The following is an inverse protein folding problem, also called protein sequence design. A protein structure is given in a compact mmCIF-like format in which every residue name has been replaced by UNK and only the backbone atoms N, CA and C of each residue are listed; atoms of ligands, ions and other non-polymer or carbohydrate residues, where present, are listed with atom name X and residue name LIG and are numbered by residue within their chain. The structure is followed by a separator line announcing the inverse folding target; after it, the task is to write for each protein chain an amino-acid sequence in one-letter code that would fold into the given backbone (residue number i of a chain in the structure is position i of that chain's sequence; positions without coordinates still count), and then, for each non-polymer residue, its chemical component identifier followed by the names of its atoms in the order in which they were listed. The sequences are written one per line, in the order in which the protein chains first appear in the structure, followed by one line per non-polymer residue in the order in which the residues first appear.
data_IF_778372558753
#
_entry.id   IF_778372558753
#
_cell.length_a   1.000
_cell.length_b   1.000
_cell.length_c   1.000
_cell.angle_alpha   90.00
_cell.angle_beta   90.00
_cell.angle_gamma   90.00
#
_symmetry.space_group_name_H-M   'P 1'
#
loop_
_entity.id
_entity.type
_entity.pdbx_description
1 polymer ?
#
# COMPACT_ATOMS: atom_id res chain seq x y z
N UNK A 1 16.13 24.68 7.05
CA UNK A 1 16.00 23.28 6.99
C UNK A 1 15.46 22.32 7.89
N UNK A 2 14.41 21.81 7.00
CA UNK A 2 13.45 20.95 7.76
C UNK A 2 13.58 19.68 7.31
N UNK A 3 14.11 18.72 8.53
CA UNK A 3 14.23 17.04 8.50
C UNK A 3 15.14 17.27 7.61
N UNK A 4 14.86 16.31 6.62
CA UNK A 4 15.86 16.11 5.47
C UNK A 4 16.20 16.56 4.33
N UNK A 5 15.63 17.72 4.45
CA UNK A 5 15.99 18.93 3.66
C UNK A 5 15.75 20.31 3.58
N UNK A 6 15.30 21.30 2.71
CA UNK A 6 15.01 22.73 2.88
C UNK A 6 13.44 22.88 2.39
N UNK A 7 12.80 24.07 2.82
CA UNK A 7 11.84 24.49 3.34
C UNK A 7 11.41 25.98 2.91
N UNK A 8 10.86 26.24 2.03
CA UNK A 8 10.70 27.75 1.82
C UNK A 8 9.23 27.80 1.00
N UNK A 9 8.47 29.48 1.62
CA UNK A 9 7.14 29.57 0.82
C UNK A 9 7.54 30.65 0.00
N UNK A 10 7.17 30.80 -1.05
CA UNK A 10 6.88 32.05 -2.44
C UNK A 10 5.85 32.10 -2.34
N UNK A 11 5.63 33.56 -2.83
CA UNK A 11 4.39 34.09 -3.73
C UNK A 11 4.45 34.06 -4.74
N UNK A 12 3.33 33.31 -5.43
CA UNK A 12 3.80 33.24 -7.33
C UNK A 12 3.19 34.79 -7.77
N UNK A 13 3.84 34.92 -9.07
CA UNK A 13 3.35 36.24 -9.80
C UNK A 13 1.59 35.52 -9.99
N UNK A 14 0.94 37.23 -10.63
CA UNK A 14 -0.28 37.06 -10.94
C UNK A 14 -0.03 36.29 -12.00
N UNK A 15 -1.12 35.34 -12.17
CA UNK A 15 -1.44 34.32 -13.44
C UNK A 15 -0.81 33.19 -13.16
N UNK A 16 0.26 32.83 -12.45
CA UNK A 16 1.27 31.76 -12.09
C UNK A 16 0.35 30.88 -11.56
N UNK A 17 0.06 29.84 -11.63
CA UNK A 17 -0.31 28.72 -10.75
C UNK A 17 0.49 27.54 -10.81
N UNK A 18 0.67 26.86 -9.30
CA UNK A 18 1.82 25.42 -9.47
C UNK A 18 1.48 24.51 -9.45
N UNK A 19 0.04 24.62 -10.56
CA UNK A 19 0.72 23.39 -11.76
C UNK A 19 1.53 23.78 -13.24
N UNK A 20 1.67 24.99 -13.41
CA UNK A 20 2.56 25.67 -14.35
C UNK A 20 3.97 24.98 -14.21
N UNK A 21 3.90 25.77 -12.56
CA UNK A 21 5.51 24.83 -11.83
C UNK A 21 5.92 23.53 -12.45
N UNK A 22 4.80 22.80 -11.76
CA UNK A 22 5.13 21.50 -11.59
C UNK A 22 4.83 20.89 -13.54
N UNK A 23 4.34 21.13 -14.18
CA UNK A 23 4.64 21.24 -15.48
C UNK A 23 6.52 21.26 -16.32
N UNK A 24 7.14 22.20 -15.69
CA UNK A 24 8.60 22.32 -15.84
C UNK A 24 9.28 21.72 -14.54
N UNK A 25 8.72 21.12 -13.74
CA UNK A 25 9.46 20.45 -12.80
C UNK A 25 10.88 19.78 -13.10
N UNK A 26 11.16 19.17 -13.92
CA UNK A 26 12.31 18.87 -14.48
C UNK A 26 13.27 20.15 -14.58
N UNK A 27 12.64 21.33 -15.13
CA UNK A 27 13.78 22.81 -14.75
C UNK A 27 13.96 23.32 -13.82
N UNK A 28 12.79 23.33 -12.95
CA UNK A 28 13.42 23.54 -11.47
C UNK A 28 14.12 22.82 -10.66
N UNK A 29 14.01 21.25 -10.68
CA UNK A 29 14.71 20.72 -10.26
C UNK A 29 16.37 20.69 -10.59
N UNK A 30 16.30 20.61 -11.83
CA UNK A 30 17.68 20.92 -12.25
C UNK A 30 18.39 22.49 -12.24
N UNK A 31 17.74 23.47 -12.10
CA UNK A 31 18.18 24.81 -11.24
C UNK A 31 18.32 24.86 -9.92
N UNK A 32 17.75 23.58 -9.27
CA UNK A 32 18.20 23.44 -7.79
C UNK A 32 19.37 22.27 -7.88
N UNK A 33 19.84 21.88 -9.02
CA UNK A 33 21.10 20.74 -8.59
C UNK A 33 19.99 19.57 -7.30
N UNK A 34 18.88 19.27 -8.57
CA UNK A 34 18.52 18.24 -7.58
C UNK A 34 17.74 17.71 -8.61
N UNK A 35 17.47 15.88 -8.06
CA UNK A 35 16.71 15.29 -9.36
C UNK A 35 14.90 15.87 -9.14
N UNK A 36 13.94 15.74 -10.20
CA UNK A 36 12.98 16.08 -10.16
C UNK A 36 12.21 15.42 -8.80
N UNK A 37 12.66 14.05 -8.75
CA UNK A 37 11.85 13.35 -7.50
C UNK A 37 12.12 13.58 -6.05
N UNK A 38 13.25 14.74 -5.78
CA UNK A 38 13.75 15.43 -4.53
C UNK A 38 12.38 16.89 -4.28
N UNK A 39 11.70 17.19 -5.64
CA UNK A 39 11.13 18.65 -5.76
C UNK A 39 9.97 18.49 -5.55
N UNK A 40 9.31 19.39 -4.54
CA UNK A 40 8.01 18.77 -4.52
C UNK A 40 7.43 20.63 -4.12
N UNK A 41 6.80 21.05 -5.13
CA UNK A 41 6.11 22.44 -5.39
C UNK A 41 4.30 21.67 -4.87
N UNK A 42 4.15 22.36 -3.88
CA UNK A 42 2.50 22.18 -3.47
C UNK A 42 1.91 23.95 -3.48
N UNK A 43 1.10 23.81 -3.69
CA UNK A 43 -0.04 25.04 -2.77
C UNK A 43 -0.97 24.73 -1.52
N UNK A 44 -0.53 25.31 -0.65
CA UNK A 44 -1.03 24.87 1.06
C UNK A 44 -2.70 25.98 0.92
N UNK A 45 -3.29 24.84 1.53
CA UNK A 45 -5.44 24.97 0.96
C UNK A 45 -5.47 26.28 1.79
N UNK A 46 -4.88 26.63 3.05
CA UNK A 46 -5.10 27.87 3.59
C UNK A 46 -4.50 29.61 2.90
N UNK A 47 -3.53 29.17 1.90
CA UNK A 47 -2.91 30.29 0.91
C UNK A 47 -2.48 29.84 -0.58
N UNK A 48 -3.54 30.29 -1.09
CA UNK A 48 -3.92 30.18 -2.48
C UNK A 48 -3.19 31.32 -3.07
N UNK A 49 -2.48 31.25 -4.02
CA UNK A 49 -1.25 31.78 -5.04
C UNK A 49 -0.10 31.84 -3.84
N UNK A 50 0.21 31.01 -2.98
CA UNK A 50 1.52 30.66 -2.21
C UNK A 50 2.18 29.09 -2.83
N UNK A 51 3.42 29.22 -3.37
CA UNK A 51 3.58 28.18 -3.66
C UNK A 51 4.63 27.50 -1.98
N UNK A 52 4.54 26.30 -1.61
CA UNK A 52 4.93 25.26 -0.65
C UNK A 52 5.91 24.53 -1.40
N UNK A 53 7.21 25.27 -0.85
CA UNK A 53 8.51 24.50 -2.01
C UNK A 53 9.11 23.78 -0.58
N UNK A 54 9.37 22.56 -0.90
CA UNK A 54 10.28 21.46 0.03
C UNK A 54 11.29 21.00 -0.87
N UNK A 55 12.35 20.78 -0.95
CA UNK A 55 13.30 19.84 -1.80
C UNK A 55 14.20 19.11 -0.54
N UNK A 56 14.34 18.03 -0.86
CA UNK A 56 15.13 16.77 0.21
C UNK A 56 16.66 17.18 -0.30
N UNK A 57 17.54 16.67 0.70
CA UNK A 57 18.55 16.23 0.60
C UNK A 57 19.73 16.04 -0.22
N UNK A 58 20.26 16.42 -1.77
CA UNK A 58 20.86 15.65 -2.29
C UNK A 58 21.31 14.03 -2.38
N UNK A 59 20.37 12.96 -3.30
CA UNK A 59 20.65 11.40 -2.49
C UNK A 59 20.31 11.05 -1.37
N UNK A 60 19.51 12.09 -1.22
CA UNK A 60 18.50 11.37 0.25
C UNK A 60 18.12 10.23 -0.46
N UNK A 61 17.21 10.14 -1.18
CA UNK A 61 15.99 9.36 -1.21
C UNK A 61 16.54 8.20 -2.07
N UNK A 62 17.62 7.96 -2.22
CA UNK A 62 18.60 7.07 -3.06
C UNK A 62 18.91 6.27 -1.79
N UNK A 63 19.36 6.80 -0.52
CA UNK A 63 19.92 5.91 0.23
C UNK A 63 18.93 4.77 1.14
N UNK A 64 19.55 3.79 1.23
CA UNK A 64 18.89 3.15 2.17
C UNK A 64 17.65 3.53 3.36
N UNK A 65 16.56 2.78 3.37
CA UNK A 65 15.61 3.35 4.47
C UNK A 65 16.15 2.74 5.75
N UNK A 66 15.94 3.51 6.67
CA UNK A 66 16.36 2.35 8.30
C UNK A 66 15.71 1.17 8.44
N UNK A 67 16.32 0.45 9.29
CA UNK A 67 15.61 -0.57 9.41
C UNK A 67 14.38 -0.71 9.97
N UNK A 68 13.43 -1.58 9.53
CA UNK A 68 11.72 -1.41 9.89
C UNK A 68 11.68 -1.94 11.74
N UNK A 69 11.08 -0.75 11.98
CA UNK A 69 11.15 -0.45 13.43
C UNK A 69 10.77 -1.68 14.55
N UNK A 70 9.75 -2.70 14.12
CA UNK A 70 9.54 -3.62 14.74
C UNK A 70 10.08 -4.99 14.37
N UNK A 71 11.21 -4.91 13.81
CA UNK A 71 12.31 -6.28 13.43
C UNK A 71 12.60 -6.66 14.51
N UNK A 72 13.42 -6.04 15.43
CA UNK A 72 13.67 -6.56 16.42
C UNK A 72 13.01 -6.86 18.08
N UNK A 73 12.05 -6.05 18.18
CA UNK A 73 10.79 -6.19 19.08
C UNK A 73 9.83 -5.15 19.02
N UNK A 74 9.17 -5.16 20.09
CA UNK A 74 7.58 -4.60 19.52
C UNK A 74 6.69 -5.19 19.20
N UNK A 75 5.10 -4.51 19.35
CA UNK A 75 3.84 -4.83 18.96
C UNK A 75 3.60 -3.73 18.56
N UNK A 76 2.14 -4.37 17.29
CA UNK A 76 1.43 -3.43 16.60
C UNK A 76 0.01 -3.46 17.53
N UNK A 77 -1.16 -2.31 16.65
CA UNK A 77 -2.10 -2.55 16.98
C UNK A 77 -2.86 -2.35 15.91
N UNK A 78 -3.78 -3.30 15.51
CA UNK A 78 -4.43 -2.91 13.79
C UNK A 78 -5.19 -2.04 13.94
N UNK A 79 -6.12 -1.23 14.92
CA UNK A 79 -6.73 -0.40 15.12
C UNK A 79 -6.24 1.12 15.07
N UNK A 80 -4.82 0.96 15.19
CA UNK A 80 -3.88 2.05 15.39
C UNK A 80 -3.18 2.84 13.81
N UNK A 81 -2.85 1.32 12.94
CA UNK A 81 -1.70 0.82 12.08
C UNK A 81 -0.37 0.37 12.26
N UNK A 82 0.07 -0.07 10.88
CA UNK A 82 1.40 -0.26 11.16
C UNK A 82 2.42 0.37 10.44
N UNK A 83 4.17 0.13 10.75
CA UNK A 83 4.71 1.07 10.10
C UNK A 83 5.28 0.29 9.12
N UNK A 84 4.59 1.15 7.97
CA UNK A 84 5.52 0.36 6.57
C UNK A 84 6.37 1.27 5.19
N UNK A 85 6.41 2.68 6.13
CA UNK A 85 7.83 3.55 5.14
C UNK A 85 7.86 4.81 6.21
N UNK A 86 8.52 5.04 4.78
CA UNK A 86 9.02 6.93 5.70
C UNK A 86 8.16 7.93 4.51
N UNK A 87 8.07 8.82 5.41
CA UNK A 87 7.69 10.24 3.48
C UNK A 87 9.18 10.71 3.50
N UNK A 88 9.36 11.40 2.37
CA UNK A 88 10.62 12.03 2.04
C UNK A 88 11.48 13.26 2.99
N UNK A 89 10.46 13.19 3.88
CA UNK A 89 10.97 14.37 5.23
C UNK A 89 11.66 13.40 6.07
N UNK A 90 11.71 12.12 6.29
CA UNK A 90 12.05 11.08 7.00
C UNK A 90 11.03 10.87 8.10
N UNK A 91 9.58 10.93 7.70
CA UNK A 91 8.72 11.18 9.03
C UNK A 91 8.20 9.80 8.57
N UNK A 92 8.15 8.63 9.76
CA UNK A 92 6.96 7.35 9.88
C UNK A 92 5.57 7.40 9.38
N UNK A 93 5.57 6.48 8.17
CA UNK A 93 4.67 6.42 7.68
C UNK A 93 3.46 5.14 8.47
N UNK A 94 2.52 5.44 8.70
CA UNK A 94 1.78 4.11 9.46
C UNK A 94 0.78 3.80 8.20
N UNK A 95 0.73 2.52 7.45
CA UNK A 95 -0.14 2.02 7.39
C UNK A 95 -1.80 1.49 7.73
N UNK A 96 -2.87 2.24 7.83
CA UNK A 96 -4.04 2.51 8.48
C UNK A 96 -4.49 0.74 8.04
N UNK A 97 -5.47 -0.11 8.51
CA UNK A 97 -5.74 -1.46 8.57
C UNK A 97 -6.93 -1.30 8.96
N UNK A 98 -7.35 -0.54 9.99
CA UNK A 98 -9.00 -0.57 9.89
C UNK A 98 -9.53 0.73 9.10
N UNK A 99 -10.77 0.60 8.85
CA UNK A 99 -11.22 0.91 8.13
C UNK A 99 -10.85 1.49 6.97
N UNK A 100 -9.84 0.60 6.31
CA UNK A 100 -9.32 0.98 5.02
C UNK A 100 -8.78 -0.49 4.27
N UNK A 101 -9.06 0.29 3.28
CA UNK A 101 -8.55 -0.82 1.87
C UNK A 101 -7.81 -0.38 1.39
N UNK A 102 -6.84 -1.54 0.40
CA UNK A 102 -5.49 -0.86 -0.16
C UNK A 102 -5.65 -1.30 -1.94
N UNK A 103 -4.95 -0.74 -2.57
CA UNK A 103 -4.53 -1.07 -3.53
C UNK A 103 -2.93 -0.75 -4.27
N UNK A 104 -2.34 -1.37 -4.42
CA UNK A 104 -1.06 -1.43 -4.60
C UNK A 104 -0.53 -2.41 -6.10
N UNK A 105 0.02 -1.18 -6.67
CA UNK A 105 0.39 -1.38 -8.23
C UNK A 105 1.99 -1.11 -8.96
N UNK A 106 2.10 -1.65 -9.63
CA UNK A 106 3.75 -0.97 -10.17
C UNK A 106 4.25 -2.19 -10.50
N UNK A 107 5.14 -1.87 -11.61
CA UNK A 107 5.82 -2.77 -12.77
C UNK A 107 6.76 -4.13 -11.79
N UNK A 108 6.77 -5.52 -12.14
CA UNK A 108 7.54 -6.32 -11.40
C UNK A 108 8.99 -6.12 -10.80
N UNK A 109 9.87 -6.47 -9.61
CA UNK A 109 10.57 -5.65 -9.16
C UNK A 109 10.60 -4.22 -8.66
N UNK A 110 9.26 -3.94 -8.37
CA UNK A 110 9.21 -2.27 -8.42
C UNK A 110 9.18 -1.99 -6.87
N UNK A 111 8.91 -3.59 -6.01
CA UNK A 111 8.64 -3.23 -4.38
C UNK A 111 6.79 -3.46 -4.30
N UNK A 112 6.56 -3.61 -4.48
CA UNK A 112 5.17 -4.23 -4.61
C UNK A 112 4.99 -5.24 -3.05
N UNK A 113 5.66 -6.76 -3.69
CA UNK A 113 5.09 -7.40 -2.37
C UNK A 113 5.92 -7.00 -1.48
N UNK A 114 7.04 -6.40 -0.98
CA UNK A 114 7.58 -5.65 0.21
C UNK A 114 6.73 -4.88 0.80
N UNK A 115 6.08 -3.94 0.66
CA UNK A 115 4.79 -2.98 1.19
C UNK A 115 4.21 -4.13 1.89
N UNK A 116 3.65 -5.12 1.00
CA UNK A 116 2.50 -6.16 1.65
C UNK A 116 2.81 -7.01 2.38
N UNK A 117 3.99 -7.49 2.58
CA UNK A 117 4.76 -8.38 3.21
C UNK A 117 5.21 -7.37 4.80
N UNK A 118 5.62 -6.23 4.57
CA UNK A 118 5.57 -5.61 5.85
C UNK A 118 4.58 -4.96 6.55
N UNK A 119 3.30 -4.72 5.71
CA UNK A 119 2.11 -4.56 6.58
C UNK A 119 1.60 -6.00 7.28
N UNK A 120 1.47 -7.15 6.34
CA UNK A 120 1.24 -8.61 7.05
C UNK A 120 2.21 -8.86 8.51
N UNK A 121 3.04 -8.35 8.26
CA UNK A 121 4.60 -8.43 9.71
C UNK A 121 4.30 -7.75 10.81
N UNK A 122 3.52 -6.49 10.06
CA UNK A 122 3.04 -5.77 11.26
C UNK A 122 1.65 -6.36 11.76
N UNK A 123 1.23 -7.07 10.82
CA UNK A 123 -0.03 -7.04 10.99
C UNK A 123 -0.43 -8.11 12.47
N UNK A 124 0.40 -9.34 12.05
CA UNK A 124 0.43 -10.56 12.83
C UNK A 124 1.20 -10.06 13.96
N UNK A 125 1.87 -8.87 14.70
CA UNK A 125 2.14 -8.84 15.64
C UNK A 125 1.32 -8.23 16.63
N UNK A 126 0.24 -7.70 16.13
CA UNK A 126 -1.50 -8.07 17.08
C UNK A 126 -2.53 -8.98 16.84
N UNK A 127 -2.16 -9.63 18.08
CA UNK A 127 -2.57 -11.37 18.61
C UNK A 127 -3.70 -11.59 17.96
N UNK A 128 -5.00 -10.01 18.00
CA UNK A 128 -6.11 -10.51 16.89
C UNK A 128 -6.19 -10.87 15.92
N UNK A 129 -5.40 -10.05 15.37
CA UNK A 129 -5.19 -10.52 13.89
C UNK A 129 -5.24 -11.94 12.97
N UNK A 130 -6.33 -12.03 12.25
CA UNK A 130 -5.95 -12.98 10.98
C UNK A 130 -5.96 -12.75 9.73
N UNK A 131 -5.26 -13.46 9.42
CA UNK A 131 -4.80 -13.10 7.68
C UNK A 131 -5.29 -14.22 6.66
N UNK A 132 -5.36 -14.26 5.85
CA UNK A 132 -5.27 -14.70 4.75
C UNK A 132 -4.90 -14.25 3.26
N UNK A 133 -4.25 -14.74 2.92
CA UNK A 133 -3.53 -14.39 1.36
C UNK A 133 -4.21 -15.43 0.12
N UNK A 134 -4.23 -14.97 -0.89
CA UNK A 134 -4.72 -15.07 -2.18
C UNK A 134 -3.58 -14.89 -3.13
N UNK A 135 -2.79 -15.93 -3.57
CA UNK A 135 -1.97 -15.58 -4.54
C UNK A 135 -2.31 -16.04 -5.94
N UNK A 136 -2.45 -15.11 -6.81
CA UNK A 136 -2.69 -15.75 -8.31
C UNK A 136 -1.78 -15.91 -9.00
N UNK A 137 -0.45 -16.65 -8.64
CA UNK A 137 0.80 -16.62 -8.93
C UNK A 137 1.99 -17.91 -8.24
N UNK A 138 2.21 -18.74 -8.97
CA UNK A 138 3.05 -19.63 -7.87
C UNK A 138 4.44 -19.00 -7.84
N UNK A 139 4.43 -18.70 -6.69
CA UNK A 139 5.95 -18.44 -5.43
C UNK A 139 5.89 -18.57 -4.18
N UNK A 140 6.96 -18.30 -3.60
CA UNK A 140 7.44 -18.46 -2.20
C UNK A 140 7.05 -17.91 -1.38
N UNK A 141 6.79 -16.38 -1.30
CA UNK A 141 6.71 -15.08 -1.30
C UNK A 141 6.04 -15.25 0.27
N UNK A 142 4.94 -15.73 0.33
CA UNK A 142 4.78 -15.69 1.82
C UNK A 142 4.77 -17.12 2.72
N UNK A 143 5.65 -18.03 2.31
CA UNK A 143 5.65 -18.95 2.89
C UNK A 143 5.79 -19.06 4.33
N UNK A 144 7.19 -18.05 4.68
CA UNK A 144 7.49 -18.04 6.08
C UNK A 144 6.23 -17.61 6.69
N UNK A 145 5.15 -16.52 6.28
CA UNK A 145 3.99 -16.09 6.97
C UNK A 145 3.04 -17.87 7.32
N UNK A 146 3.29 -18.13 6.83
CA UNK A 146 2.38 -19.40 7.01
C UNK A 146 1.36 -19.86 8.31
N UNK A 147 2.68 -20.04 9.57
CA UNK A 147 2.30 -20.47 10.80
C UNK A 147 1.28 -19.21 11.02
N UNK A 148 1.21 -18.07 10.91
CA UNK A 148 0.41 -17.07 11.75
C UNK A 148 -0.11 -16.49 10.20
N UNK A 149 -0.74 -17.22 9.03
CA UNK A 149 -2.22 -17.42 8.26
C UNK A 149 -2.78 -18.53 8.84
N UNK A 150 -3.90 -18.02 8.71
CA UNK A 150 -5.14 -18.66 8.76
C UNK A 150 -6.08 -19.64 7.32
N UNK A 151 -5.56 -18.64 6.08
CA UNK A 151 -5.35 -19.11 4.75
C UNK A 151 -4.04 -18.77 4.03
N UNK A 152 -3.35 -19.60 2.95
CA UNK A 152 -2.86 -19.50 1.87
C UNK A 152 -2.99 -20.31 0.83
N UNK A 153 -3.29 -19.56 0.27
CA UNK A 153 -3.95 -19.79 -1.12
C UNK A 153 -3.04 -19.54 -2.21
N UNK A 154 -1.97 -20.13 -3.20
CA UNK A 154 -1.23 -19.93 -4.01
C UNK A 154 -1.70 -20.85 -5.30
N UNK A 155 -1.61 -20.03 -6.29
CA UNK A 155 -2.46 -20.78 -7.84
C UNK A 155 -2.72 -19.77 -8.64
N UNK A 156 -2.01 -20.39 -9.75
CA UNK A 156 -2.87 -19.72 -11.54
C UNK A 156 -2.87 -20.30 -12.14
N UNK A 157 -3.44 -21.36 -11.66
CA UNK A 157 -4.60 -22.41 -12.52
C UNK A 157 -5.65 -21.32 -13.09
N UNK A 158 -6.36 -21.11 -13.40
CA UNK A 158 -7.46 -20.43 -13.82
C UNK A 158 -8.77 -21.66 -13.64
N UNK A 159 -8.45 -23.04 -13.23
CA UNK A 159 -9.54 -23.82 -12.47
C UNK A 159 -9.68 -23.67 -11.62
N UNK A 160 -8.70 -23.13 -10.42
CA UNK A 160 -8.30 -22.98 -9.04
C UNK A 160 -9.34 -21.45 -8.49
N UNK A 161 -9.24 -20.58 -9.65
CA UNK A 161 -9.76 -19.27 -9.36
C UNK A 161 -10.79 -19.38 -8.98
N UNK A 162 -12.02 -19.61 -9.29
CA UNK A 162 -13.00 -19.62 -8.64
C UNK A 162 -13.02 -19.92 -7.62
N UNK A 163 -12.68 -20.99 -6.77
CA UNK A 163 -12.05 -21.05 -5.16
C UNK A 163 -11.79 -19.93 -4.28
N UNK A 164 -11.44 -18.80 -4.86
CA UNK A 164 -11.50 -17.19 -4.52
C UNK A 164 -12.52 -16.28 -4.42
N UNK A 165 -13.87 -16.76 -5.18
CA UNK A 165 -14.53 -16.41 -5.01
C UNK A 165 -15.50 -16.95 -4.19
N UNK A 166 -15.19 -17.79 -4.08
CA UNK A 166 -16.08 -19.13 -3.01
C UNK A 166 -15.74 -18.09 -1.50
N UNK A 167 -14.20 -18.13 -1.42
CA UNK A 167 -14.05 -17.43 0.06
C UNK A 167 -14.54 -16.10 -0.11
N UNK A 168 -14.78 -15.51 -1.01
CA UNK A 168 -15.09 -13.97 -0.62
C UNK A 168 -16.50 -14.35 -0.60
N UNK A 169 -17.47 -14.72 -1.03
CA UNK A 169 -18.82 -15.20 -1.11
C UNK A 169 -18.83 -15.78 0.76
N UNK A 170 -18.04 -16.38 1.40
CA UNK A 170 -18.13 -16.47 2.46
C UNK A 170 -17.48 -15.84 3.44
N UNK A 171 -16.81 -14.71 3.50
CA UNK A 171 -16.09 -13.33 3.61
C UNK A 171 -17.38 -12.65 3.83
N UNK A 172 -18.00 -12.41 2.86
CA UNK A 172 -19.57 -11.62 2.91
C UNK A 172 -20.58 -11.91 3.89
N UNK A 173 -20.88 -13.15 3.74
CA UNK A 173 -21.86 -13.85 4.70
C UNK A 173 -21.18 -13.45 6.60
N UNK A 174 -19.89 -13.80 6.60
CA UNK A 174 -19.12 -13.23 7.81
C UNK A 174 -19.53 -11.69 8.40
N UNK A 175 -19.43 -10.94 7.45
CA UNK A 175 -19.48 -9.39 7.55
C UNK A 175 -21.09 -9.10 7.61
N UNK A 176 -22.03 -10.18 7.23
CA UNK A 176 -23.11 -9.82 7.55
C UNK A 176 -23.83 -10.31 9.21
N UNK A 177 -22.93 -10.87 9.95
CA UNK A 177 -23.23 -11.66 11.01
C UNK A 177 -22.43 -10.53 11.66
N UNK A 178 -20.96 -10.05 11.62
CA UNK A 178 -20.78 -8.95 12.18
C UNK A 178 -21.18 -7.91 12.61
N UNK A 179 -22.35 -7.38 11.45
CA UNK A 179 -22.79 -6.33 11.51
C UNK A 179 -23.73 -6.23 12.16
N UNK A 180 -24.57 -7.86 12.35
CA UNK A 180 -25.77 -8.01 13.59
C UNK A 180 -25.52 -8.01 15.27
N UNK A 181 -24.01 -8.30 15.31
CA UNK A 181 -23.50 -8.42 16.74
C UNK A 181 -22.92 -7.14 17.18
N UNK A 182 -22.37 -5.79 15.90
CA UNK A 182 -22.16 -4.41 16.16
C UNK A 182 -23.63 -3.92 16.50
N UNK A 183 -24.73 -4.15 15.72
CA UNK A 183 -25.89 -3.57 15.75
C UNK A 183 -26.35 -4.03 17.59
N UNK A 184 -26.81 -5.27 17.79
CA UNK A 184 -26.97 -5.70 19.06
C UNK A 184 -25.85 -5.18 20.35
N UNK A 185 -24.65 -5.10 19.90
CA UNK A 185 -23.64 -4.34 21.30
C UNK A 185 -24.10 -2.63 20.88
N UNK A 186 -24.90 -2.35 19.90
CA UNK A 186 -24.72 -0.80 20.30
C UNK A 186 -23.66 0.16 19.80
N UNK A 187 -22.79 -0.75 18.73
CA UNK A 187 -21.73 -0.61 18.37
C UNK A 187 -21.61 0.40 17.18
N UNK A 188 -20.93 1.42 16.84
CA UNK A 188 -21.36 1.74 15.15
C UNK A 188 -20.06 1.20 14.12
N UNK A 189 -19.04 0.36 14.46
CA UNK A 189 -17.57 -0.15 14.17
C UNK A 189 -17.16 -0.62 15.24
N UNK A 190 -16.42 -1.70 14.98
CA UNK A 190 -15.55 -2.92 15.61
C UNK A 190 -14.80 -2.01 16.23
N UNK A 191 -14.70 -2.72 17.78
CA UNK A 191 -13.72 -2.15 19.06
C UNK A 191 -12.65 -3.39 19.17
N UNK A 192 -11.65 -2.84 19.69
CA UNK A 192 -10.75 -3.76 20.24
C UNK A 192 -11.23 -4.72 21.04
N UNK A 193 -12.12 -4.30 22.93
CA UNK A 193 -13.13 -5.08 23.93
C UNK A 193 -13.81 -6.16 22.91
N UNK A 194 -14.55 -5.77 21.62
CA UNK A 194 -15.52 -6.76 21.30
C UNK A 194 -14.80 -7.87 20.52
N UNK A 195 -13.22 -7.44 19.59
CA UNK A 195 -12.50 -8.03 18.84
C UNK A 195 -12.30 -9.06 20.06
N UNK A 196 -11.88 -8.67 21.74
CA UNK A 196 -11.27 -9.54 22.35
C UNK A 196 -12.23 -10.29 23.33
N UNK A 197 -13.52 -10.03 22.96
CA UNK A 197 -14.59 -10.78 24.07
C UNK A 197 -14.94 -11.66 23.00
N UNK A 198 -15.40 -11.91 21.85
CA UNK A 198 -15.63 -12.36 20.46
C UNK A 198 -14.38 -12.89 19.73
N UNK A 199 -13.83 -14.32 19.57
CA UNK A 199 -13.18 -14.35 18.41
C UNK A 199 -13.78 -14.20 17.06
N UNK A 200 -14.90 -14.65 16.90
CA UNK A 200 -15.31 -14.31 15.21
C UNK A 200 -15.61 -12.86 14.77
N UNK A 201 -14.95 -11.62 15.86
CA UNK A 201 -14.97 -10.45 15.66
C UNK A 201 -14.25 -9.75 15.60
N UNK A 202 -12.54 -10.92 15.80
CA UNK A 202 -11.54 -10.73 15.28
C UNK A 202 -11.12 -9.67 14.34
N UNK A 203 -9.94 -9.09 14.31
CA UNK A 203 -9.64 -8.40 12.89
C UNK A 203 -9.16 -9.01 11.75
N UNK A 204 -9.23 -8.75 10.57
CA UNK A 204 -8.91 -9.73 9.16
C UNK A 204 -8.43 -8.99 8.30
N UNK A 205 -7.50 -9.10 7.90
CA UNK A 205 -6.94 -8.67 6.64
C UNK A 205 -6.60 -9.61 5.65
N UNK A 206 -7.20 -9.24 4.79
CA UNK A 206 -7.38 -10.39 3.36
C UNK A 206 -6.57 -9.70 2.00
N UNK A 207 -5.45 -10.66 1.46
CA UNK A 207 -4.79 -10.39 0.59
C UNK A 207 -5.05 -10.88 -0.74
N UNK A 208 -5.20 -10.25 -1.76
CA UNK A 208 -5.54 -11.28 -3.10
C UNK A 208 -4.00 -9.98 -3.86
N UNK A 209 -3.48 -11.47 -3.95
CA UNK A 209 -1.94 -10.72 -4.87
C UNK A 209 -2.25 -11.23 -6.00
N UNK A 210 -1.71 -10.45 -7.24
CA UNK A 210 -2.09 -10.74 -8.60
C UNK A 210 -3.56 -10.86 -9.03
N UNK A 211 -4.06 -10.07 -8.43
CA UNK A 211 -5.61 -9.68 -8.39
C UNK A 211 -6.11 -9.40 -9.85
N UNK A 212 -5.43 -9.43 -11.02
CA UNK A 212 -5.79 -9.04 -12.34
C UNK A 212 -6.62 -10.81 -12.65
N UNK A 213 -5.41 -11.28 -12.24
CA UNK A 213 -5.81 -13.08 -12.56
C UNK A 213 -7.70 -13.36 -12.35
N UNK A 214 -7.90 -12.81 -11.32
CA UNK A 214 -9.26 -13.25 -10.45
C UNK A 214 -10.46 -12.28 -11.69
N UNK A 215 -10.03 -11.32 -11.59
CA UNK A 215 -10.81 -10.51 -12.55
C UNK A 215 -11.21 -9.98 -14.08
N UNK A 216 -10.20 -10.68 -14.51
CA UNK A 216 -9.74 -11.34 -15.96
C UNK A 216 -10.50 -12.49 -16.21
N UNK A 217 -10.52 -13.21 -15.41
CA UNK A 217 -11.11 -14.49 -15.40
C UNK A 217 -12.58 -14.76 -15.23
N UNK A 218 -13.30 -15.91 -16.17
CA UNK A 218 -14.60 -16.59 -16.55
C UNK A 218 -15.44 -16.20 -14.87
N UNK A 219 -14.88 -15.45 -13.70
CA UNK A 219 -16.09 -15.44 -12.81
C UNK A 219 -15.38 -13.98 -12.18
N UNK A 220 -14.80 -12.86 -13.07
CA UNK A 220 -14.69 -11.44 -12.35
C UNK A 220 -15.11 -10.50 -12.51
N UNK A 221 -16.51 -10.49 -12.94
CA UNK A 221 -17.77 -9.70 -13.24
C UNK A 221 -18.00 -10.21 -11.70
N UNK A 222 -18.34 -11.17 -11.31
CA UNK A 222 -19.31 -11.43 -9.73
C UNK A 222 -18.44 -11.20 -9.05
N UNK A 223 -16.99 -11.51 -9.19
CA UNK A 223 -15.67 -11.02 -7.89
C UNK A 223 -15.57 -9.46 -8.10
N UNK A 224 -15.87 -9.18 -8.93
CA UNK A 224 -15.92 -7.25 -8.79
C UNK A 224 -17.24 -7.22 -8.15
N UNK A 225 -18.29 -7.41 -8.71
CA UNK A 225 -19.26 -7.07 -7.86
C UNK A 225 -19.42 -7.17 -6.72
N UNK A 226 -19.02 -8.17 -6.39
CA UNK A 226 -18.87 -8.59 -4.28
C UNK A 226 -17.77 -8.05 -3.83
N UNK A 227 -16.70 -8.00 -4.31
CA UNK A 227 -15.29 -7.48 -3.74
C UNK A 227 -16.07 -5.60 -3.23
N UNK A 228 -17.05 -4.75 -4.25
CA UNK A 228 -17.23 -3.40 -4.10
C UNK A 228 -17.98 -4.01 -2.83
N UNK A 229 -19.35 -4.46 -2.75
CA UNK A 229 -20.31 -4.81 -1.43
C UNK A 229 -19.11 -4.63 -0.27
N UNK A 230 -18.30 -5.90 0.08
CA UNK A 230 -17.42 -6.39 0.36
C UNK A 230 -16.51 -5.10 1.11
N UNK A 231 -16.09 -4.33 0.41
CA UNK A 231 -14.88 -3.85 0.64
C UNK A 231 -15.78 -2.38 1.53
N UNK A 232 -16.90 -2.07 1.02
CA UNK A 232 -18.42 -0.80 1.58
C UNK A 232 -18.54 -1.35 2.98
N UNK A 233 -19.15 -2.33 2.95
CA UNK A 233 -18.91 -3.10 4.77
C UNK A 233 -17.92 -3.33 5.30
N UNK A 234 -16.92 -4.12 5.14
CA UNK A 234 -15.78 -3.89 6.02
C UNK A 234 -14.91 -3.36 6.65
N UNK A 235 -15.10 -1.85 5.90
CA UNK A 235 -14.80 -0.55 6.62
C UNK A 235 -15.11 -0.49 8.15
N UNK A 236 -16.41 -0.98 8.53
CA UNK A 236 -16.88 -0.98 9.94
C UNK A 236 -17.02 -2.07 10.40
N UNK A 237 -16.65 -3.13 9.89
CA UNK A 237 -16.22 -4.31 10.89
C UNK A 237 -15.07 -5.37 11.08
N UNK A 238 -14.10 -4.12 10.78
CA UNK A 238 -12.74 -4.82 11.04
C UNK A 238 -12.14 -5.83 10.10
N UNK A 239 -12.33 -5.80 8.88
CA UNK A 239 -11.56 -6.25 7.99
C UNK A 239 -10.87 -5.61 6.92
N UNK A 240 -10.25 -5.74 6.33
CA UNK A 240 -9.19 -5.19 4.98
C UNK A 240 -8.59 -5.75 4.06
N UNK A 241 -8.92 -5.63 2.95
CA UNK A 241 -8.65 -5.73 2.31
C UNK A 241 -7.30 -4.71 1.68
N UNK A 242 -6.82 -5.96 0.36
CA UNK A 242 -5.33 -5.45 0.01
C UNK A 242 -5.33 -6.26 -1.25
N UNK A 243 -5.47 -5.19 -2.39
CA UNK A 243 -5.49 -5.72 -3.51
C UNK A 243 -3.82 -5.08 -4.50
N UNK A 244 -3.43 -6.27 -5.06
CA UNK A 244 -2.02 -6.27 -5.47
C UNK A 244 -1.83 -6.36 -7.01
N UNK A 245 -1.31 -5.77 -7.93
CA UNK A 245 -1.45 -6.02 -9.25
C UNK A 245 -0.27 -5.21 -10.20
N UNK A 246 0.56 -5.69 -11.23
CA UNK A 246 1.30 -4.78 -11.93
C UNK A 246 0.84 -3.44 -12.63
N UNK A 247 -0.84 -3.62 -12.79
CA UNK A 247 -1.54 -2.76 -13.56
C UNK A 247 -0.88 -2.20 -14.73
N UNK A 248 -1.12 -2.99 -15.87
CA UNK A 248 -1.13 -2.72 -17.16
C UNK A 248 -2.02 -2.15 -17.82
N UNK A 249 -3.69 -2.27 -17.22
CA UNK A 249 -4.91 -1.47 -17.61
C UNK A 249 -6.00 -1.40 -16.37
N UNK A 250 -7.18 -0.88 -17.20
CA UNK A 250 -8.01 -1.10 -15.92
C UNK A 250 -9.13 -2.08 -15.99
N UNK A 251 -8.92 -2.97 -16.65
CA UNK A 251 -9.20 -4.49 -16.17
C UNK A 251 -8.89 -4.85 -15.29
N UNK A 252 -7.34 -4.93 -14.80
CA UNK A 252 -6.87 -5.82 -13.88
C UNK A 252 -7.28 -5.27 -12.90
N UNK A 253 -7.51 -4.02 -12.33
CA UNK A 253 -8.53 -3.68 -11.29
C UNK A 253 -9.43 -2.67 -11.37
N UNK A 254 -10.43 -3.37 -11.47
CA UNK A 254 -12.14 -2.77 -11.72
C UNK A 254 -12.38 -1.50 -10.88
N UNK A 255 -12.73 -0.38 -12.13
CA UNK A 255 -13.13 1.05 -11.77
C UNK A 255 -13.57 0.76 -10.47
N UNK A 256 -14.95 -0.05 -10.26
CA UNK A 256 -15.81 -0.18 -8.94
C UNK A 256 -14.89 -0.13 -7.74
N UNK A 257 -13.88 -1.19 -8.00
CA UNK A 257 -12.85 -1.19 -6.90
C UNK A 257 -11.94 -0.63 -6.57
N UNK A 258 -11.57 0.03 -7.40
CA UNK A 258 -10.51 1.03 -7.33
C UNK A 258 -10.80 2.59 -6.65
N UNK A 259 -12.00 2.47 -6.80
CA UNK A 259 -13.04 4.02 -6.23
C UNK A 259 -13.18 3.56 -4.58
N UNK A 260 -13.38 2.51 -3.89
CA UNK A 260 -13.61 2.76 -2.97
C UNK A 260 -12.18 2.23 -1.89
N UNK A 261 -11.34 2.48 -2.74
CA UNK A 261 -9.77 1.83 -1.71
C UNK A 261 -9.42 3.31 -1.18
N UNK A 262 -9.36 3.08 0.06
CA UNK A 262 -8.39 4.13 0.78
C UNK A 262 -7.17 4.73 0.82
N UNK A 263 -6.19 3.30 0.88
CA UNK A 263 -5.10 3.54 0.76
C UNK A 263 -4.34 2.89 -0.53
N UNK A 264 -3.61 3.92 -1.59
CA UNK A 264 -3.37 3.48 -2.70
C UNK A 264 -1.75 3.87 -2.60
N UNK A 265 -0.96 2.93 -3.50
CA UNK A 265 0.69 2.78 -3.69
C UNK A 265 0.58 2.58 -5.24
N UNK A 266 1.00 3.42 -5.57
CA UNK A 266 1.53 3.03 -7.57
C UNK A 266 3.55 3.14 -7.31
N UNK A 267 3.50 2.34 -7.66
CA UNK A 267 5.24 2.34 -7.65
C UNK A 267 5.44 2.19 -9.00
N UNK A 268 6.69 1.78 -9.80
CA UNK A 268 7.28 2.23 -10.98
C UNK A 268 6.26 1.82 -12.06
N UNK A 269 5.67 2.23 -12.57
CA UNK A 269 4.55 2.23 -14.07
C UNK A 269 4.74 2.96 -15.20
N UNK A 270 4.42 2.68 -16.23
CA UNK A 270 4.64 2.34 -17.48
C UNK A 270 4.43 3.90 -18.13
N UNK A 271 2.95 3.94 -17.85
CA UNK A 271 1.84 5.07 -18.34
C UNK A 271 0.83 5.60 -16.94
N UNK A 272 0.49 6.92 -17.48
CA UNK A 272 -0.94 7.71 -16.78
C UNK A 272 -1.39 7.09 -17.09
N UNK A 273 -2.23 6.12 -17.64
CA UNK A 273 -3.76 5.24 -17.47
C UNK A 273 -3.52 4.93 -16.16
N UNK A 274 -2.70 3.68 -15.80
CA UNK A 274 -2.21 2.60 -15.11
C UNK A 274 -2.04 3.63 -13.38
N UNK A 275 -1.34 4.68 -13.60
CA UNK A 275 -0.92 5.37 -12.48
C UNK A 275 -2.37 6.21 -11.76
N UNK A 276 -3.23 6.49 -13.14
CA UNK A 276 -4.58 7.26 -12.62
C UNK A 276 -5.42 6.06 -12.41
N UNK A 277 -5.59 5.51 -12.36
CA UNK A 277 -6.19 3.68 -12.62
C UNK A 277 -6.67 3.21 -11.18
N UNK A 278 -5.08 3.64 -10.55
CA UNK A 278 -4.37 3.25 -9.05
C UNK A 278 -4.61 4.34 -7.93
N UNK A 279 -4.23 5.54 -8.08
CA UNK A 279 -3.94 7.01 -7.63
C UNK A 279 -5.42 8.07 -7.73
N UNK A 280 -6.41 7.67 -9.11
CA UNK A 280 -7.29 8.15 -8.80
C UNK A 280 -7.18 9.31 -10.17
N UNK A 281 -8.67 9.59 -11.20
CA UNK A 281 -8.54 10.31 -11.87
C UNK A 281 -7.89 11.45 -11.92
N UNK A 282 -7.08 12.42 -12.78
CA UNK A 282 -6.50 13.34 -12.61
C UNK A 282 -4.86 13.15 -12.31
N UNK A 283 -4.88 12.39 -11.24
CA UNK A 283 -4.12 12.33 -10.33
C UNK A 283 -2.28 12.77 -11.52
N UNK A 284 -2.17 12.39 -12.52
CA UNK A 284 -0.90 12.24 -12.89
C UNK A 284 -1.10 13.79 -13.30
N UNK A 285 -1.37 14.25 -14.23
CA UNK A 285 -1.95 15.95 -14.48
C UNK A 285 -1.43 16.79 -13.07
N UNK A 286 -1.97 16.41 -11.76
CA UNK A 286 -1.97 17.23 -10.62
C UNK A 286 -0.61 16.84 -10.28
N UNK A 287 0.41 16.36 -11.22
CA UNK A 287 1.64 16.00 -10.67
C UNK A 287 1.96 15.31 -9.81
N UNK A 288 0.65 14.30 -9.32
CA UNK A 288 0.84 13.02 -8.35
C UNK A 288 0.68 11.81 -9.52
N UNK A 289 2.24 11.38 -9.93
CA UNK A 289 2.88 10.66 -10.69
C UNK A 289 3.47 9.45 -10.30
N UNK A 290 3.67 8.26 -10.65
CA UNK A 290 3.91 7.10 -10.38
C UNK A 290 5.15 6.77 -11.42
N UNK A 291 4.96 7.90 -12.46
CA UNK A 291 5.22 7.09 -13.96
C UNK A 291 7.02 7.62 -14.11
N UNK A 292 7.75 8.89 -13.07
CA UNK A 292 8.73 8.88 -12.77
C UNK A 292 9.42 8.28 -12.12
N UNK A 293 9.19 7.20 -11.27
CA UNK A 293 9.58 6.26 -10.83
C UNK A 293 10.46 5.12 -12.02
N UNK A 294 12.03 4.60 -11.29
CA UNK A 294 12.10 3.60 -12.36
C UNK A 294 12.46 2.50 -11.56
N UNK A 295 11.69 1.18 -12.17
CA UNK A 295 12.12 -0.37 -11.58
C UNK A 295 13.24 -0.63 -11.27
N UNK A 296 13.98 -1.71 -10.62
CA UNK A 296 15.10 -2.06 -10.80
C UNK A 296 15.01 -2.67 -12.24
N UNK A 297 16.92 -2.23 -12.66
CA UNK A 297 17.16 -2.97 -14.04
C UNK A 297 18.67 -4.14 -13.77
N UNK A 298 18.65 -4.67 -14.66
CA UNK A 298 20.03 -5.16 -14.87
C UNK A 298 20.84 -4.96 -15.62
N UNK A 299 21.92 -4.24 -15.68
CA UNK A 299 22.65 -4.03 -16.75
C UNK A 299 23.30 -5.15 -17.76
N UNK A 300 24.04 -5.29 -18.81
CA UNK A 300 24.57 -6.17 -19.63
C UNK A 300 25.64 -6.72 -18.82
N UNK A 301 26.42 -6.19 -18.17
CA UNK A 301 27.92 -6.76 -17.04
C UNK A 301 27.29 -6.99 -15.84
N UNK A 302 26.32 -7.51 -15.88
CA UNK A 302 25.64 -7.81 -14.18
C UNK A 302 25.45 -6.71 -13.53
N UNK A 303 25.78 -5.44 -13.74
CA UNK A 303 25.26 -4.72 -12.42
C UNK A 303 23.68 -4.33 -12.68
N UNK A 304 23.77 -4.12 -11.01
CA UNK A 304 22.03 -3.68 -10.43
C UNK A 304 22.30 -2.61 -10.25
N UNK A 305 21.01 -1.89 -11.06
CA UNK A 305 20.48 -0.59 -10.97
C UNK A 305 19.40 -0.42 -9.95
N UNK A 306 19.33 -0.27 -9.26
CA UNK A 306 18.25 -0.70 -7.98
C UNK A 306 16.94 0.30 -8.33
N UNK A 307 17.49 1.89 -9.24
CA UNK A 307 16.39 2.74 -9.65
C UNK A 307 15.53 3.48 -8.13
N UNK A 308 14.55 3.13 -8.33
CA UNK A 308 13.75 3.41 -7.13
C UNK A 308 12.56 2.74 -6.03
N UNK A 309 13.70 1.10 -6.85
CA UNK A 309 12.88 0.01 -5.55
C UNK A 309 12.76 0.41 -4.22
N UNK A 310 10.90 0.33 -3.67
CA UNK A 310 10.48 0.17 -2.79
C UNK A 310 10.46 1.52 -2.66
N UNK A 311 10.00 2.56 -3.55
CA UNK A 311 9.25 4.15 -3.58
C UNK A 311 8.30 3.49 -4.25
N UNK A 312 6.98 4.04 -4.04
CA UNK A 312 5.82 4.19 -4.60
C UNK A 312 5.30 5.80 -4.37
N UNK A 313 4.58 6.26 -5.30
CA UNK A 313 3.72 7.32 -4.95
C UNK A 313 2.24 6.96 -4.34
N UNK A 314 2.14 7.78 -3.26
CA UNK A 314 0.74 6.75 -2.28
C UNK A 314 -0.09 8.37 -2.32
N UNK A 315 -1.49 7.61 -1.96
CA UNK A 315 -2.67 8.26 -1.49
C UNK A 315 -3.31 7.98 -0.10
N UNK A 316 -3.72 8.66 0.51
CA UNK A 316 -4.22 8.22 1.70
C UNK A 316 -3.65 7.21 2.98
N UNK A 317 -2.26 7.34 2.86
CA UNK A 317 -0.91 6.31 3.54
C UNK A 317 -0.62 7.78 4.35
N UNK A 318 -0.82 8.77 4.04
CA UNK A 318 -0.62 10.07 4.86
C UNK A 318 -1.78 11.27 4.65
N UNK A 319 -1.75 12.80 4.89
CA UNK A 319 -2.58 13.49 4.65
C UNK A 319 -2.64 14.06 3.73
N UNK A 320 -1.25 13.96 3.24
CA UNK A 320 -0.99 14.60 1.48
C UNK A 320 -0.94 13.08 0.84
N UNK A 321 -0.89 13.40 -0.49
CA UNK A 321 -0.27 12.41 -1.72
C UNK A 321 0.70 12.74 -1.30
N UNK A 322 1.69 11.77 -1.46
CA UNK A 322 3.37 11.88 -1.68
C UNK A 322 4.18 10.93 -2.11
N UNK A 323 5.54 10.86 -2.30
CA UNK A 323 6.18 9.40 -2.18
C UNK A 323 6.37 8.97 -0.78
N UNK A 324 6.04 7.88 -0.44
CA UNK A 324 6.36 6.71 0.25
C UNK A 324 7.79 6.14 0.04
N UNK A 325 9.26 6.09 0.78
CA UNK A 325 9.38 4.82 0.60
C UNK A 325 9.81 4.20 1.81
N UNK A 326 9.42 2.48 1.46
CA UNK A 326 9.02 1.31 2.26
C UNK A 326 10.08 0.95 2.85
N UNK A 327 9.61 0.39 4.41
CA UNK A 327 10.51 -0.34 4.72
C UNK A 327 10.72 -1.84 4.27
N UNK A 328 11.75 -2.16 4.72
CA UNK A 328 12.21 -3.90 3.97
C UNK A 328 12.69 -4.40 4.66
N UNK A 329 11.94 -5.81 5.16
CA UNK A 329 12.17 -7.03 5.89
C UNK A 329 12.88 -7.94 5.03
N UNK A 330 14.39 -8.04 5.42
CA UNK A 330 15.15 -8.68 4.52
C UNK A 330 14.73 -10.50 3.92
N UNK A 331 14.70 -10.91 3.11
CA UNK A 331 14.25 -12.65 2.92
C UNK A 331 15.22 -12.72 1.63
N UNK A 332 16.16 -14.17 1.60
CA UNK A 332 16.82 -14.62 0.33
C UNK A 332 18.46 -13.92 0.63
N UNK A 333 18.88 -14.80 -0.82
CA UNK A 333 20.48 -14.67 -0.71
C UNK A 333 20.94 -15.11 1.33
N UNK A 334 20.54 -16.05 1.30
CA UNK A 334 20.78 -16.77 3.10
C UNK A 334 20.09 -15.94 4.17
N UNK A 335 19.45 -14.60 4.01
CA UNK A 335 19.04 -13.76 4.81
C UNK A 335 17.61 -14.55 5.42
N UNK A 336 16.78 -14.22 6.32
CA UNK A 336 15.73 -14.40 6.80
C UNK A 336 15.28 -13.63 7.65
N UNK A 337 14.90 -12.41 7.77
CA UNK A 337 14.81 -11.86 8.84
C UNK A 337 12.76 -11.94 9.06
N UNK A 338 12.59 -12.48 8.43
CA UNK A 338 10.68 -12.97 8.54
C UNK A 338 10.48 -13.71 9.52
N UNK A 339 11.20 -14.89 9.33
CA UNK A 339 10.53 -15.85 10.42
C UNK A 339 10.83 -15.58 11.96
N UNK A 340 12.05 -14.69 12.28
CA UNK A 340 11.91 -14.03 13.55
C UNK A 340 10.42 -13.56 13.96
N UNK A 341 10.03 -12.52 13.11
CA UNK A 341 9.22 -12.08 13.68
C UNK A 341 7.85 -12.71 13.12
N UNK A 342 7.70 -13.86 12.57
CA UNK A 342 6.61 -14.65 12.59
C UNK A 342 6.58 -15.27 14.12
N UNK A 343 8.10 -16.08 14.47
CA UNK A 343 7.78 -17.05 15.66
C UNK A 343 7.69 -15.39 16.86
N UNK A 344 7.93 -14.67 16.31
CA UNK A 344 7.84 -13.32 18.16
C UNK A 344 6.20 -13.56 17.75
N UNK A 345 5.34 -13.16 16.53
CA UNK A 345 3.75 -13.27 16.53
C UNK A 345 3.31 -14.35 17.24
N UNK A 346 4.02 -15.48 16.88
CA UNK A 346 3.50 -16.47 17.20
C UNK A 346 3.25 -16.45 18.81
N UNK A 347 4.55 -16.51 19.13
CA UNK A 347 4.35 -16.27 21.21
C UNK A 347 3.49 -15.54 21.69
N UNK A 348 3.07 -14.32 21.10
CA UNK A 348 2.19 -12.92 21.88
C UNK A 348 0.88 -13.53 21.43
N UNK A 349 0.67 -14.39 20.39
CA UNK A 349 -0.88 -15.32 20.48
C UNK A 349 -0.86 -15.92 21.16
N UNK A 350 0.22 -16.82 21.76
CA UNK A 350 0.12 -17.93 22.51
C UNK A 350 -0.58 -17.99 23.89
#
# INVERSE_FOLDING_TARGET
HDGKGWHCQLLLPEGVTVEMINNNKPVLAHNLLRLPVEVWPTEPRDKPGVMDLWTADQGSLTKPVAPWPLLQDGTADYFKGVPVGVDPRGKLVLGRLFAANWGVAGMMGSGKSTLIITALLGAILDPLVEVDVYCMAVNADYDPLKPRLRTLFVSDDPEQIPTVLDALKGLMSELSERGRKLQAAGEPKLTRALAEADPTMRPRVVVIDECQELFVSAVGEEAAELVEKIVAKARKYGVTLIFATPVPSADSLPRKVAKVLSNRACFAIGDHQGNDAILGTGKHRAGISATTLRPMTMDSDGSVDMGDLGTAMTSGFTPADGLMRCFYVARGNGVDDVTPVVERALGIRA
#
